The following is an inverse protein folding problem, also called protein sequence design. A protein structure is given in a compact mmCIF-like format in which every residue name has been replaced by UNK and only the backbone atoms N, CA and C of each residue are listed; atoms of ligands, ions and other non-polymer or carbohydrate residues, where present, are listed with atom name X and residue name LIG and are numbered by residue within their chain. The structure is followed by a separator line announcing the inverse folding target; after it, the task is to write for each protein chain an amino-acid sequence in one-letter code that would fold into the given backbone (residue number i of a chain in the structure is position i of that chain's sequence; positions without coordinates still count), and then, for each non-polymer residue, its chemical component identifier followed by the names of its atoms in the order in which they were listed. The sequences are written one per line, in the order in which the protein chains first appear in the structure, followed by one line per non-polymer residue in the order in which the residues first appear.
data_IF_397945317590
#
_entry.id   IF_397945317590
#
_cell.length_a   1.000
_cell.length_b   1.000
_cell.length_c   1.000
_cell.angle_alpha   90.00
_cell.angle_beta   90.00
_cell.angle_gamma   90.00
#
_symmetry.space_group_name_H-M   'P 1'
#
loop_
_entity.id
_entity.type
_entity.pdbx_description
1 polymer ?
#
# COMPACT_ATOMS: atom_id res chain seq x y z
N UNK A 1 13.06 6.65 -14.38
CA UNK A 1 12.54 5.97 -13.25
C UNK A 1 12.62 4.59 -12.72
N UNK A 2 11.63 3.71 -13.73
CA UNK A 2 11.83 2.68 -12.97
C UNK A 2 12.61 1.52 -13.68
N UNK A 3 13.85 2.17 -14.73
CA UNK A 3 15.04 1.25 -15.21
C UNK A 3 16.14 1.99 -14.26
N UNK A 4 16.18 3.40 -13.63
CA UNK A 4 17.26 3.23 -12.95
C UNK A 4 17.04 2.78 -11.61
N UNK A 5 15.33 2.61 -10.95
CA UNK A 5 15.43 1.63 -9.92
C UNK A 5 15.77 0.51 -9.93
N UNK A 6 15.70 -0.27 -11.76
CA UNK A 6 15.84 -1.99 -11.69
C UNK A 6 17.24 -1.58 -11.24
N UNK A 7 18.26 -0.81 -12.07
CA UNK A 7 19.61 -0.74 -12.09
C UNK A 7 19.66 -0.82 -10.38
N UNK A 8 19.68 -0.20 -9.45
CA UNK A 8 20.07 -0.64 -8.17
C UNK A 8 19.79 -1.81 -7.44
N UNK A 9 19.05 -2.24 -7.58
CA UNK A 9 17.91 -3.41 -7.43
C UNK A 9 18.97 -4.45 -7.55
N UNK A 10 19.50 -4.48 -9.06
CA UNK A 10 20.04 -6.06 -9.79
C UNK A 10 21.56 -5.74 -9.47
N UNK A 11 22.20 -4.38 -9.08
CA UNK A 11 23.46 -3.72 -8.82
C UNK A 11 23.06 -4.85 -7.41
N UNK A 12 22.54 -4.10 -6.62
CA UNK A 12 22.66 -4.94 -5.13
C UNK A 12 22.53 -6.95 -4.97
N UNK A 13 21.47 -7.34 -6.04
CA UNK A 13 20.79 -8.67 -6.31
C UNK A 13 22.19 -9.14 -6.38
N UNK A 14 22.90 -8.90 -7.88
CA UNK A 14 23.96 -9.38 -8.29
C UNK A 14 25.03 -9.68 -7.32
N UNK A 15 25.61 -8.56 -6.84
CA UNK A 15 26.71 -8.35 -5.22
C UNK A 15 26.06 -9.17 -4.47
N UNK A 16 24.88 -9.71 -4.43
CA UNK A 16 24.23 -10.52 -3.00
C UNK A 16 24.69 -9.99 -1.75
N UNK A 17 23.97 -8.51 -1.97
CA UNK A 17 23.71 -7.00 -0.95
C UNK A 17 22.40 -7.04 -0.55
N UNK A 18 22.78 -6.76 1.11
CA UNK A 18 20.82 -6.49 1.18
C UNK A 18 20.98 -5.00 1.59
N UNK A 19 19.46 -4.60 0.86
CA UNK A 19 19.24 -2.98 1.28
C UNK A 19 20.08 -2.61 2.80
N UNK A 20 20.59 -1.11 2.37
CA UNK A 20 21.18 -0.82 3.23
C UNK A 20 20.86 1.07 3.00
N UNK A 21 20.83 1.74 4.35
CA UNK A 21 20.78 3.21 4.09
C UNK A 21 20.94 3.55 2.81
N UNK A 22 22.42 3.71 2.18
CA UNK A 22 22.77 3.86 0.82
C UNK A 22 21.53 3.37 -0.09
N UNK A 23 21.38 1.92 -0.47
CA UNK A 23 19.86 1.59 -1.29
C UNK A 23 18.67 2.65 -1.21
N UNK A 24 18.41 2.68 0.45
CA UNK A 24 17.25 3.64 0.52
C UNK A 24 17.43 4.54 -0.20
N UNK A 25 18.15 5.51 0.52
CA UNK A 25 18.61 7.03 0.03
C UNK A 25 18.80 7.23 -1.77
N UNK A 26 19.55 6.32 -2.69
CA UNK A 26 19.23 6.31 -4.22
C UNK A 26 17.91 6.18 -4.68
N UNK A 27 16.87 5.19 -4.11
CA UNK A 27 15.69 5.01 -4.36
C UNK A 27 14.83 6.29 -4.52
N UNK A 28 14.78 6.73 -3.10
CA UNK A 28 13.98 7.70 -2.89
C UNK A 28 14.30 8.82 -3.46
N UNK A 29 15.76 9.33 -3.64
CA UNK A 29 16.15 10.51 -4.62
C UNK A 29 15.64 10.48 -5.84
N UNK A 30 15.53 9.54 -6.37
CA UNK A 30 14.61 9.25 -7.81
C UNK A 30 13.62 9.16 -7.51
N UNK A 31 12.49 9.06 -6.75
CA UNK A 31 11.55 8.94 -6.47
C UNK A 31 11.02 10.01 -6.10
N UNK A 32 11.46 11.00 -5.19
CA UNK A 32 11.40 12.24 -4.70
C UNK A 32 11.17 13.20 -5.81
N UNK A 33 12.42 13.13 -6.74
CA UNK A 33 12.50 14.04 -7.97
C UNK A 33 11.55 13.62 -8.73
N UNK A 34 11.32 12.70 -9.19
CA UNK A 34 10.26 12.28 -10.52
C UNK A 34 8.37 12.95 -10.30
N UNK A 35 8.53 12.35 -8.69
CA UNK A 35 7.01 12.78 -8.16
C UNK A 35 6.51 13.92 -7.74
N UNK A 36 8.14 14.89 -7.84
CA UNK A 36 7.97 16.54 -7.39
C UNK A 36 7.90 16.35 -5.79
N UNK A 37 8.70 15.67 -4.72
CA UNK A 37 8.11 15.93 -3.49
C UNK A 37 8.85 15.93 -2.68
N UNK A 38 9.93 17.01 -2.77
CA UNK A 38 10.82 17.55 -1.71
C UNK A 38 10.57 18.36 -0.82
N UNK A 39 9.03 19.28 -0.94
CA UNK A 39 8.34 19.75 0.14
C UNK A 39 7.84 18.90 1.23
N UNK A 40 7.55 17.75 0.74
CA UNK A 40 6.92 16.63 1.48
C UNK A 40 7.37 15.96 2.68
N UNK A 41 9.16 15.77 2.03
CA UNK A 41 9.92 14.92 2.61
C UNK A 41 10.45 15.89 3.41
N UNK A 42 11.22 16.03 4.59
CA UNK A 42 12.17 16.52 5.29
C UNK A 42 13.61 16.16 5.65
N UNK A 43 13.05 14.87 5.90
CA UNK A 43 14.34 14.09 6.74
C UNK A 43 13.88 12.50 6.45
N UNK A 44 15.13 11.27 6.68
CA UNK A 44 15.00 10.20 6.41
C UNK A 44 15.96 9.57 7.66
N UNK A 45 14.80 8.65 8.72
CA UNK A 45 15.42 8.37 10.01
C UNK A 45 15.67 6.45 9.61
N UNK A 46 17.00 6.12 9.44
CA UNK A 46 16.91 4.71 9.93
C UNK A 46 17.39 4.08 11.18
N UNK A 47 17.28 4.76 12.15
CA UNK A 47 17.34 4.64 13.22
C UNK A 47 16.25 3.97 13.70
N UNK A 48 15.13 3.91 13.35
CA UNK A 48 13.75 3.79 13.59
C UNK A 48 13.42 2.23 14.61
N UNK A 49 13.13 2.24 15.66
CA UNK A 49 13.17 0.85 16.98
C UNK A 49 11.73 0.50 17.42
N UNK A 50 10.63 0.91 16.51
CA UNK A 50 9.47 0.82 16.16
C UNK A 50 9.07 -0.90 16.12
N UNK A 51 8.37 -1.52 16.28
CA UNK A 51 7.63 -2.71 15.94
C UNK A 51 7.43 -3.02 14.25
N UNK A 52 6.89 -1.42 13.76
CA UNK A 52 6.59 -1.13 12.19
C UNK A 52 7.98 -1.53 11.36
N UNK A 53 7.24 -1.58 10.15
CA UNK A 53 8.85 -2.22 9.14
C UNK A 53 9.00 -0.51 9.11
N UNK A 54 8.23 0.59 8.67
CA UNK A 54 8.68 1.58 8.49
C UNK A 54 7.34 2.63 8.79
N UNK A 55 7.35 4.29 8.15
CA UNK A 55 6.22 4.93 8.96
C UNK A 55 6.63 6.51 8.53
N UNK A 56 5.91 6.99 7.38
CA UNK A 56 5.91 8.44 7.16
C UNK A 56 4.71 9.26 8.24
N UNK A 57 5.72 10.40 8.89
CA UNK A 57 5.03 11.36 10.16
C UNK A 57 4.98 12.38 9.05
N UNK A 58 3.64 12.69 8.89
CA UNK A 58 2.70 13.33 8.21
C UNK A 58 3.03 15.04 8.82
N UNK A 59 3.29 15.38 10.16
CA UNK A 59 3.22 16.99 10.69
C UNK A 59 4.97 16.82 10.36
N UNK A 60 5.73 15.92 10.71
CA UNK A 60 7.27 16.06 10.69
C UNK A 60 7.95 15.95 9.55
N UNK A 61 6.93 15.10 8.61
CA UNK A 61 7.83 14.79 7.08
C UNK A 61 8.95 14.15 6.89
N UNK A 62 9.17 13.28 8.22
CA UNK A 62 9.68 12.06 8.09
C UNK A 62 9.59 10.87 7.92
N UNK A 63 10.27 10.18 6.62
CA UNK A 63 10.43 9.28 6.38
C UNK A 63 11.27 8.26 7.72
N UNK A 64 10.23 6.86 7.83
CA UNK A 64 11.16 6.22 8.89
C UNK A 64 11.21 5.03 8.31
N UNK A 65 12.98 4.21 8.75
CA UNK A 65 12.89 3.15 8.09
C UNK A 65 13.61 2.24 9.30
N UNK A 66 13.36 0.78 9.54
CA UNK A 66 13.85 -0.34 10.17
C UNK A 66 14.32 -1.42 9.15
N UNK A 67 15.86 -0.63 8.82
CA UNK A 67 16.10 -1.42 8.22
C UNK A 67 16.35 -2.78 8.64
N UNK A 68 17.18 -3.00 9.54
CA UNK A 68 17.79 -4.42 10.31
C UNK A 68 16.48 -5.57 10.61
N UNK A 69 14.79 -4.87 10.66
CA UNK A 69 13.93 -5.51 10.78
C UNK A 69 13.54 -6.03 9.42
N UNK A 70 13.07 -4.72 8.44
CA UNK A 70 12.75 -5.24 7.31
C UNK A 70 13.89 -6.75 6.71
N UNK A 71 15.25 -6.46 6.89
CA UNK A 71 15.98 -7.44 6.20
C UNK A 71 15.74 -9.16 6.82
N UNK A 72 15.81 -8.92 8.27
CA UNK A 72 15.62 -10.02 9.20
C UNK A 72 13.79 -10.70 8.29
N UNK A 73 13.18 -9.72 8.39
CA UNK A 73 11.72 -10.37 8.53
C UNK A 73 11.41 -11.00 6.70
N UNK A 74 12.07 -10.25 6.40
CA UNK A 74 12.00 -10.70 4.56
C UNK A 74 12.67 -11.45 3.98
N UNK A 75 13.71 -12.23 4.83
CA UNK A 75 14.74 -13.02 4.89
C UNK A 75 13.97 -14.58 5.64
N UNK A 76 12.85 -14.28 6.62
CA UNK A 76 12.61 -15.36 7.16
C UNK A 76 11.52 -15.84 6.36
N UNK A 77 10.50 -14.70 5.56
CA UNK A 77 9.37 -14.88 5.00
C UNK A 77 9.86 -15.51 3.27
N UNK A 78 10.99 -15.41 2.91
CA UNK A 78 11.70 -16.00 1.91
C UNK A 78 12.15 -17.58 2.44
N UNK A 79 11.86 -17.65 3.40
CA UNK A 79 12.72 -19.12 3.45
C UNK A 79 11.96 -20.31 3.68
N UNK A 80 10.31 -19.36 4.21
CA UNK A 80 9.08 -20.29 4.33
C UNK A 80 8.56 -20.32 2.41
N UNK A 81 8.40 -19.18 1.97
CA UNK A 81 7.91 -19.34 0.22
C UNK A 81 8.94 -20.38 -0.05
N UNK A 82 10.35 -20.63 -0.09
CA UNK A 82 11.26 -21.41 -0.66
C UNK A 82 10.68 -22.66 -0.42
N UNK A 83 10.07 -23.04 0.66
CA UNK A 83 10.14 -24.35 0.68
C UNK A 83 8.45 -24.46 0.43
N UNK A 84 7.69 -23.83 -0.22
CA UNK A 84 6.35 -24.19 -0.99
C UNK A 84 6.86 -24.57 -1.99
N UNK A 85 7.67 -23.80 -2.62
CA UNK A 85 7.86 -23.84 -4.43
C UNK A 85 8.68 -25.04 -4.72
N UNK A 86 9.80 -25.48 -3.83
CA UNK A 86 10.37 -26.76 -3.85
C UNK A 86 11.80 -26.20 -5.29
N UNK A 87 11.86 -24.58 -4.89
CA UNK A 87 12.82 -23.77 -6.09
C UNK A 87 14.39 -24.44 -5.70
N UNK A 88 15.05 -25.01 -6.45
CA UNK A 88 16.61 -25.34 -6.48
C UNK A 88 17.36 -23.80 -5.92
N UNK A 89 17.84 -24.41 -5.11
CA UNK A 89 18.22 -22.73 -3.93
C UNK A 89 18.97 -21.77 -5.38
N UNK A 90 18.27 -20.83 -6.07
CA UNK A 90 19.50 -19.76 -6.39
C UNK A 90 19.04 -18.74 -5.30
N UNK A 91 20.26 -18.40 -5.42
CA UNK A 91 21.12 -17.20 -4.60
C UNK A 91 20.92 -15.73 -4.71
N UNK A 92 20.76 -15.73 -6.37
CA UNK A 92 20.13 -14.12 -7.24
C UNK A 92 18.50 -14.28 -6.49
N UNK A 93 17.83 -15.17 -6.23
CA UNK A 93 16.22 -15.16 -5.87
C UNK A 93 16.04 -14.46 -4.29
N UNK A 94 16.96 -15.03 -3.45
CA UNK A 94 17.04 -14.73 -2.46
C UNK A 94 16.54 -13.08 -2.32
N UNK A 95 18.30 -12.52 -2.83
CA UNK A 95 18.59 -11.02 -2.76
C UNK A 95 17.29 -10.31 -3.47
N UNK A 96 17.18 -10.62 -4.22
CA UNK A 96 15.91 -9.81 -5.43
C UNK A 96 14.69 -10.01 -5.03
N UNK A 97 14.17 -10.86 -4.26
CA UNK A 97 13.26 -11.04 -3.24
C UNK A 97 13.20 -10.03 -2.44
N UNK A 98 14.07 -10.02 -1.49
CA UNK A 98 14.72 -8.67 -0.36
C UNK A 98 14.58 -7.29 -0.66
N UNK A 99 15.25 -7.37 -1.94
CA UNK A 99 15.32 -6.32 -2.39
C UNK A 99 13.89 -5.40 -2.87
N UNK A 100 13.34 -6.40 -3.62
CA UNK A 100 11.91 -6.14 -4.19
C UNK A 100 10.91 -5.78 -2.65
N UNK A 101 10.73 -6.62 -1.71
CA UNK A 101 10.44 -7.12 -0.47
C UNK A 101 10.83 -5.23 0.03
N UNK A 102 11.36 -4.81 -0.15
CA UNK A 102 12.36 -3.45 0.63
C UNK A 102 11.14 -2.60 0.13
N UNK A 103 11.15 -2.18 -1.33
CA UNK A 103 11.15 -1.54 -2.44
C UNK A 103 9.99 -1.37 -2.16
N UNK A 104 8.77 -2.91 -2.14
CA UNK A 104 7.56 -2.32 -1.75
C UNK A 104 7.23 -1.60 -0.21
N UNK A 105 7.96 -1.49 0.24
CA UNK A 105 7.67 -0.88 1.76
C UNK A 105 8.34 0.81 1.59
N UNK A 106 9.30 0.68 0.91
CA UNK A 106 9.54 2.57 -0.04
C UNK A 106 8.24 3.18 -0.44
N UNK A 107 7.97 1.97 -1.65
CA UNK A 107 6.66 3.12 -2.21
C UNK A 107 5.35 3.03 -1.25
N UNK A 108 4.99 2.08 -0.64
CA UNK A 108 4.29 2.14 0.66
C UNK A 108 4.15 3.39 1.58
N UNK A 109 5.51 4.10 2.26
CA UNK A 109 5.42 5.18 2.47
C UNK A 109 5.56 5.84 1.59
N UNK A 110 6.19 6.32 0.53
CA UNK A 110 5.58 7.36 -0.25
C UNK A 110 4.50 7.59 -0.76
N UNK A 111 4.16 6.73 -0.67
CA UNK A 111 1.96 6.69 -1.06
C UNK A 111 1.77 7.30 0.05
N UNK A 112 2.07 7.61 1.00
CA UNK A 112 1.80 8.43 2.61
C UNK A 112 2.21 9.94 2.11
N UNK A 113 3.45 10.11 1.98
CA UNK A 113 3.51 11.20 1.09
C UNK A 113 3.11 11.75 -0.18
N UNK A 114 2.89 11.05 -1.18
CA UNK A 114 1.78 11.83 -2.56
C UNK A 114 0.68 11.67 -1.77
N UNK A 115 -0.48 10.99 -0.70
CA UNK A 115 -1.35 11.58 -0.13
C UNK A 115 -1.27 13.03 0.89
N UNK A 116 -0.14 13.06 1.44
CA UNK A 116 -0.18 14.42 2.25
C UNK A 116 0.11 15.34 1.30
N UNK A 117 0.70 14.96 0.03
CA UNK A 117 0.68 16.36 -1.12
C UNK A 117 -0.46 16.31 -1.78
N UNK A 118 -1.68 15.65 -1.94
CA UNK A 118 -2.91 15.66 -1.96
C UNK A 118 -4.15 16.65 -1.33
N UNK A 119 -3.59 16.17 0.24
CA UNK A 119 -4.64 16.74 1.34
C UNK A 119 -4.06 18.54 1.40
N UNK A 120 -2.78 18.64 1.34
CA UNK A 120 -2.34 19.99 1.19
C UNK A 120 -2.78 20.65 -0.25
N UNK A 121 -2.87 20.14 -1.19
CA UNK A 121 -3.11 20.73 -2.64
C UNK A 121 -4.46 20.73 -2.90
N UNK A 122 -5.44 19.64 -2.86
CA UNK A 122 -6.83 19.67 -3.14
C UNK A 122 -7.87 20.38 -2.54
N UNK A 123 -8.70 21.19 -2.97
CA UNK A 123 -9.87 21.89 -2.44
C UNK A 123 -10.23 21.24 -1.26
N UNK A 124 -10.66 22.15 -0.24
CA UNK A 124 -11.41 21.27 0.94
C UNK A 124 -12.56 20.43 1.15
N UNK A 125 -13.48 21.10 -0.08
CA UNK A 125 -14.65 19.92 -0.52
C UNK A 125 -14.27 18.97 -1.37
N UNK A 126 -13.08 18.57 -1.93
CA UNK A 126 -13.19 17.53 -2.63
C UNK A 126 -13.03 15.76 -1.60
N UNK A 127 -13.65 15.29 -2.19
CA UNK A 127 -13.54 13.72 -1.45
C UNK A 127 -12.75 13.29 -1.39
N UNK A 128 -11.66 13.18 -2.22
CA UNK A 128 -10.23 12.65 -2.21
C UNK A 128 -9.60 13.38 -0.58
N UNK A 129 -9.80 14.31 -0.79
CA UNK A 129 -8.89 14.83 0.26
C UNK A 129 -9.83 14.75 1.47
N UNK A 130 -10.90 14.42 1.95
CA UNK A 130 -11.78 14.51 3.10
C UNK A 130 -11.33 13.21 3.62
N UNK A 131 -11.18 12.08 2.55
CA UNK A 131 -10.95 10.55 2.72
C UNK A 131 -9.30 10.14 3.71
N UNK A 132 -8.36 11.11 3.04
CA UNK A 132 -7.19 11.20 3.51
C UNK A 132 -7.04 11.95 5.27
N UNK A 133 -7.96 12.61 5.09
CA UNK A 133 -8.29 13.65 6.19
C UNK A 133 -8.99 12.76 7.81
N UNK A 134 -10.38 11.90 7.16
CA UNK A 134 -10.74 11.23 8.07
C UNK A 134 -9.61 9.80 9.03
N UNK A 135 -8.88 9.79 7.64
CA UNK A 135 -8.12 8.64 8.12
C UNK A 135 -6.70 9.10 9.03
N UNK A 136 -6.69 10.05 8.81
CA UNK A 136 -5.77 11.01 9.77
C UNK A 136 -6.28 11.14 11.37
N UNK A 137 -7.66 11.21 11.60
CA UNK A 137 -7.84 11.39 12.56
C UNK A 137 -8.49 9.93 13.26
N UNK A 138 -8.80 8.92 12.41
CA UNK A 138 -8.94 7.66 12.72
C UNK A 138 -7.60 7.04 13.98
N UNK A 139 -6.45 7.79 13.15
CA UNK A 139 -5.32 7.45 13.52
C UNK A 139 -4.74 8.12 14.98
N UNK A 140 -5.04 9.23 15.33
CA UNK A 140 -5.10 10.08 16.50
C UNK A 140 -6.09 10.11 17.28
N UNK A 141 -7.37 9.99 16.85
CA UNK A 141 -8.75 9.92 17.78
C UNK A 141 -9.43 9.00 18.28
N UNK A 142 -9.51 7.78 17.00
CA UNK A 142 -10.10 6.54 17.03
C UNK A 142 -8.46 5.01 17.02
N UNK A 143 -7.82 5.31 17.70
CA UNK A 143 -6.28 4.59 17.68
C UNK A 143 -6.81 3.29 17.59
N UNK A 144 -7.91 2.67 18.66
CA UNK A 144 -8.36 1.17 18.96
C UNK A 144 -9.16 0.56 17.55
N UNK A 145 -10.23 2.22 16.55
CA UNK A 145 -10.87 1.26 15.35
C UNK A 145 -9.93 1.34 14.21
N UNK A 146 -8.99 2.30 14.31
CA UNK A 146 -8.25 1.83 13.35
C UNK A 146 -6.95 0.77 13.72
N UNK A 147 -6.04 0.76 14.75
CA UNK A 147 -5.47 -0.67 14.80
C UNK A 147 -6.15 -1.95 14.59
N UNK A 148 -7.64 -2.16 14.75
CA UNK A 148 -8.27 -3.34 14.89
C UNK A 148 -8.22 -3.42 13.22
N UNK A 149 -8.34 -2.40 12.32
CA UNK A 149 -8.22 -2.66 10.88
C UNK A 149 -7.98 -2.17 9.96
N UNK A 150 -6.38 -2.07 10.74
CA UNK A 150 -5.52 -0.75 9.79
C UNK A 150 -5.09 -1.02 8.53
N UNK A 151 -4.99 -1.91 7.53
CA UNK A 151 -4.63 -2.45 6.34
C UNK A 151 -5.95 -2.04 5.75
N UNK A 152 -7.17 -2.49 6.55
CA UNK A 152 -8.35 -2.18 5.37
C UNK A 152 -8.77 -0.40 5.69
N UNK A 153 -8.12 0.43 6.20
CA UNK A 153 -8.81 1.88 6.00
C UNK A 153 -8.14 2.42 4.92
N UNK A 154 -8.43 3.44 4.21
CA UNK A 154 -8.81 3.85 3.19
C UNK A 154 -7.25 4.10 2.36
N UNK A 155 -6.83 5.16 3.22
CA UNK A 155 -4.86 5.76 2.78
C UNK A 155 -4.13 4.06 3.23
N UNK A 156 -4.29 3.30 3.73
CA UNK A 156 -3.43 2.37 4.20
C UNK A 156 -3.65 1.19 3.12
N UNK A 157 -4.55 1.01 2.68
CA UNK A 157 -5.09 -0.30 1.37
C UNK A 157 -4.72 0.65 0.22
N UNK A 158 -4.52 1.71 -0.17
CA UNK A 158 -4.40 1.92 -0.89
C UNK A 158 -2.97 2.38 -1.18
N UNK A 159 -2.45 2.57 0.10
CA UNK A 159 -0.74 2.67 -0.12
C UNK A 159 -0.17 1.16 -0.27
N UNK A 160 -0.98 0.45 0.65
CA UNK A 160 -0.52 -1.42 -0.09
C UNK A 160 -0.79 -1.74 -1.28
N UNK A 161 -1.70 -1.56 -2.05
CA UNK A 161 -2.58 -1.98 -3.21
C UNK A 161 -1.37 -0.69 -4.26
N UNK A 162 -1.01 0.05 -4.08
CA UNK A 162 -0.51 1.11 -5.18
C UNK A 162 1.20 0.14 -5.22
N UNK A 163 1.77 0.53 -3.91
CA UNK A 163 2.82 -0.13 -3.59
C UNK A 163 3.11 -1.79 -4.18
N UNK A 164 2.49 -2.98 -4.41
CA UNK A 164 1.88 -3.96 -4.66
C UNK A 164 2.19 -4.12 -6.05
N UNK A 165 1.49 -2.87 -6.83
CA UNK A 165 1.27 -2.84 -8.31
C UNK A 165 2.08 -2.47 -8.91
N UNK A 166 3.17 -1.48 -8.11
CA UNK A 166 4.48 -0.62 -8.78
C UNK A 166 5.67 -1.86 -8.67
N UNK A 167 5.56 -3.14 -7.50
CA UNK A 167 6.55 -4.14 -7.61
C UNK A 167 5.98 -4.87 -9.03
N UNK A 168 4.68 -5.25 -8.98
CA UNK A 168 4.53 -6.45 -9.95
C UNK A 168 4.39 -5.17 -11.68
N UNK A 169 4.67 -4.06 -11.94
CA UNK A 169 5.05 -2.73 -13.23
C UNK A 169 6.51 -3.59 -13.05
N UNK A 170 7.29 -3.26 -12.09
CA UNK A 170 8.90 -4.12 -12.22
C UNK A 170 9.21 -5.00 -13.05
N UNK A 171 8.34 -6.05 -12.42
CA UNK A 171 8.26 -7.47 -12.64
C UNK A 171 7.98 -7.82 -14.31
N UNK A 172 7.14 -7.09 -14.47
CA UNK A 172 6.56 -6.78 -15.83
C UNK A 172 7.60 -6.74 -17.22
N UNK A 173 8.10 -5.76 -16.60
CA UNK A 173 9.53 -5.12 -17.44
C UNK A 173 10.97 -5.86 -16.89
N UNK A 174 11.18 -7.06 -15.65
CA UNK A 174 11.91 -7.67 -15.48
C UNK A 174 12.22 -9.00 -16.46
N UNK A 175 13.03 -8.94 -17.26
CA UNK A 175 13.46 -9.99 -18.06
C UNK A 175 14.64 -11.12 -17.30
N UNK A 176 15.33 -10.87 -16.11
CA UNK A 176 15.41 -11.68 -15.33
C UNK A 176 14.55 -12.15 -14.14
N UNK A 177 13.89 -11.96 -13.76
CA UNK A 177 12.77 -12.34 -12.27
C UNK A 177 12.09 -13.60 -13.14
N UNK A 178 12.68 -14.26 -12.15
CA UNK A 178 12.12 -15.89 -12.31
C UNK A 178 10.44 -15.90 -12.01
N UNK A 179 9.82 -16.62 -12.85
CA UNK A 179 8.51 -16.99 -12.54
C UNK A 179 7.76 -17.03 -10.53
N UNK A 180 8.69 -17.85 -9.96
CA UNK A 180 8.52 -18.22 -8.63
C UNK A 180 8.42 -16.21 -8.19
N UNK A 181 8.97 -15.34 -8.15
CA UNK A 181 9.19 -14.09 -7.66
C UNK A 181 7.72 -13.35 -8.14
N UNK A 182 7.26 -13.71 -9.30
CA UNK A 182 6.21 -13.20 -10.10
C UNK A 182 5.04 -13.86 -9.48
N UNK A 183 5.14 -15.01 -9.12
CA UNK A 183 3.83 -15.77 -8.57
C UNK A 183 3.88 -15.22 -7.19
N UNK A 184 4.42 -14.97 -6.61
CA UNK A 184 4.77 -14.59 -4.97
C UNK A 184 4.11 -12.99 -5.16
N UNK A 185 4.49 -12.51 -5.60
CA UNK A 185 3.98 -10.80 -5.97
C UNK A 185 2.45 -10.52 -6.42
N UNK A 186 2.45 -11.43 -7.33
CA UNK A 186 0.84 -11.59 -8.06
C UNK A 186 -0.27 -12.10 -7.03
N UNK A 187 0.00 -13.47 -6.56
CA UNK A 187 -0.62 -13.78 -5.13
C UNK A 187 -0.55 -12.88 -3.93
N UNK A 188 0.29 -11.93 -3.73
CA UNK A 188 0.00 -10.92 -2.55
C UNK A 188 -0.72 -9.80 -3.10
N UNK A 189 -0.71 -9.38 -4.47
CA UNK A 189 -1.59 -8.11 -4.93
C UNK A 189 -3.31 -8.57 -5.17
N UNK A 190 -3.44 -10.04 -5.34
CA UNK A 190 -4.54 -10.57 -5.48
C UNK A 190 -5.61 -11.08 -4.23
N UNK A 191 -4.54 -10.92 -2.64
CA UNK A 191 -4.97 -10.94 -1.95
C UNK A 191 -5.29 -9.47 -1.32
N UNK A 192 -4.37 -8.60 -1.36
CA UNK A 192 -4.94 -7.08 -0.80
C UNK A 192 -6.43 -6.51 -1.55
N UNK A 193 -6.13 -7.05 -3.04
CA UNK A 193 -7.56 -6.89 -3.70
C UNK A 193 -8.84 -7.37 -2.62
N UNK A 194 -8.58 -8.85 -2.50
CA UNK A 194 -9.80 -9.62 -2.09
C UNK A 194 -10.05 -8.90 -0.60
N UNK A 195 -9.06 -8.92 0.18
CA UNK A 195 -9.45 -9.46 1.97
C UNK A 195 -10.42 -7.92 2.35
N UNK A 196 -10.76 -6.94 1.96
CA UNK A 196 -11.56 -5.90 1.72
C UNK A 196 -13.13 -6.70 2.30
N UNK A 197 -13.10 -7.24 1.11
CA UNK A 197 -14.49 -8.04 0.72
C UNK A 197 -14.54 -8.94 1.34
N UNK A 198 -13.91 -9.86 1.56
CA UNK A 198 -13.89 -11.64 2.42
C UNK A 198 -14.22 -10.76 4.38
N UNK A 199 -14.13 -10.03 4.72
CA UNK A 199 -14.14 -9.25 6.32
C UNK A 199 -15.55 -9.13 6.42
N UNK A 200 -16.53 -8.31 5.55
CA UNK A 200 -17.61 -7.67 5.76
C UNK A 200 -17.33 -6.71 6.12
N UNK A 201 -16.27 -5.87 6.42
CA UNK A 201 -15.62 -5.21 7.28
C UNK A 201 -15.44 -3.57 6.52
N UNK A 202 -16.26 -2.71 6.81
CA UNK A 202 -15.58 -1.35 6.03
C UNK A 202 -15.17 -0.64 7.29
N UNK A 203 -14.35 -0.35 7.45
CA UNK A 203 -13.73 0.29 8.68
C UNK A 203 -14.38 1.79 8.87
N UNK A 204 -14.22 2.52 7.35
CA UNK A 204 -15.02 3.68 7.23
C UNK A 204 -15.90 3.99 7.60
N UNK A 205 -17.23 3.05 6.93
CA UNK A 205 -18.15 3.26 8.17
C UNK A 205 -18.40 2.66 9.16
N UNK A 206 -17.29 1.83 9.55
CA UNK A 206 -17.54 1.76 11.31
C UNK A 206 -17.25 2.99 12.01
N UNK A 207 -16.33 3.07 11.50
CA UNK A 207 -15.72 5.07 11.94
C UNK A 207 -16.57 5.67 11.89
N UNK A 208 -17.28 6.10 10.94
CA UNK A 208 -18.38 7.24 10.88
C UNK A 208 -20.04 6.72 11.45
N UNK A 209 -19.92 5.38 12.10
CA UNK A 209 -21.14 5.45 12.75
C UNK A 209 -20.56 5.87 14.24
N UNK A 210 -19.45 5.18 14.60
CA UNK A 210 -19.03 5.30 15.74
C UNK A 210 -19.19 7.25 16.31
N UNK A 211 -18.68 7.77 15.09
CA UNK A 211 -18.57 9.30 15.21
C UNK A 211 -19.97 9.65 14.92
N UNK A 212 -21.14 9.27 14.74
CA UNK A 212 -21.99 10.06 13.80
C UNK A 212 -22.04 10.68 12.83
N UNK A 213 -20.97 10.63 11.83
CA UNK A 213 -20.85 11.48 10.91
C UNK A 213 -20.01 12.74 11.42
N UNK A 214 -20.36 13.33 12.36
CA UNK A 214 -19.23 14.52 12.65
C UNK A 214 -17.92 15.00 12.16
N UNK A 215 -17.41 14.16 11.64
CA UNK A 215 -16.26 14.26 11.31
C UNK A 215 -15.59 14.50 10.10
N UNK A 216 -16.39 14.32 9.50
CA UNK A 216 -15.81 15.14 7.93
C UNK A 216 -16.84 15.21 6.63
N UNK A 217 -17.90 15.10 7.37
CA UNK A 217 -19.15 15.59 6.08
C UNK A 217 -20.11 16.56 6.29
N UNK A 218 -19.54 17.88 6.73
CA UNK A 218 -20.53 19.39 7.40
C UNK A 218 -21.68 18.55 6.26
N UNK A 219 -22.54 18.32 6.70
CA UNK A 219 -23.88 18.64 5.26
C UNK A 219 -24.00 16.84 5.53
N UNK A 220 -23.56 16.15 5.95
CA UNK A 220 -24.07 14.59 5.43
C UNK A 220 -24.36 13.57 7.05
N UNK A 221 -25.65 13.90 7.83
CA UNK A 221 -25.61 12.68 8.85
C UNK A 221 -25.12 11.51 8.08
N UNK A 222 -24.80 10.76 9.33
CA UNK A 222 -24.19 9.02 8.54
C UNK A 222 -24.51 8.05 9.61
N UNK A 223 -26.04 7.88 9.36
CA UNK A 223 -26.05 6.11 10.31
C UNK A 223 -26.27 5.61 9.09
N UNK A 224 -26.21 4.12 9.52
CA UNK A 224 -26.23 3.01 9.62
C UNK A 224 -27.28 2.82 7.95
N UNK A 225 -28.31 3.75 7.99
CA UNK A 225 -28.82 4.22 7.07
C UNK A 225 -28.65 4.52 5.73
N UNK A 226 -26.90 5.45 5.72
CA UNK A 226 -26.42 6.43 4.86
C UNK A 226 -25.46 5.72 4.07
N UNK A 227 -25.11 3.80 4.03
CA UNK A 227 -24.71 2.87 3.13
C UNK A 227 -25.00 3.58 1.83
N UNK A 228 -25.72 3.60 1.68
CA UNK A 228 -26.56 4.23 -0.09
C UNK A 228 -26.10 5.47 -0.58
N UNK A 229 -25.65 6.49 0.37
CA UNK A 229 -25.79 8.24 0.18
C UNK A 229 -23.84 7.81 0.14
N UNK A 230 -23.56 6.91 0.38
CA UNK A 230 -22.07 7.19 0.89
C UNK A 230 -21.86 6.40 -0.56
N UNK A 231 -22.20 5.22 -1.08
CA UNK A 231 -21.97 4.82 -2.66
C UNK A 231 -22.38 5.52 -3.47
N UNK A 232 -23.31 6.14 -3.51
CA UNK A 232 -23.92 7.21 -4.59
C UNK A 232 -22.82 8.10 -4.66
N UNK A 233 -22.27 8.71 -3.27
CA UNK A 233 -21.53 10.08 -3.69
C UNK A 233 -20.37 8.72 -4.28
N UNK A 234 -19.83 8.02 -4.12
CA UNK A 234 -18.48 7.39 -4.49
C UNK A 234 -18.42 7.37 -5.71
N UNK A 235 -20.23 6.91 -6.06
CA UNK A 235 -20.03 6.52 -7.33
C UNK A 235 -20.12 7.75 -8.41
N UNK A 236 -20.34 8.53 -7.95
CA UNK A 236 -20.17 10.04 -8.75
C UNK A 236 -19.16 10.50 -9.04
N UNK A 237 -18.13 10.26 -8.08
CA UNK A 237 -16.59 11.00 -7.92
C UNK A 237 -15.43 10.11 -8.31
N UNK A 238 -15.68 8.84 -8.34
CA UNK A 238 -14.49 7.62 -8.25
C UNK A 238 -15.44 6.62 -9.12
N UNK A 239 -14.68 6.00 -10.19
CA UNK A 239 -14.56 4.86 -11.00
C UNK A 239 -14.38 3.37 -10.17
N UNK A 240 -14.69 2.34 -10.40
CA UNK A 240 -14.72 0.94 -9.69
C UNK A 240 -13.75 1.04 -9.01
N UNK A 241 -12.77 1.14 -9.92
CA UNK A 241 -11.21 0.68 -9.77
C UNK A 241 -11.28 1.01 -8.63
N UNK A 242 -10.64 3.03 -8.57
CA UNK A 242 -10.19 3.67 -7.26
C UNK A 242 -11.47 3.30 -6.14
N UNK A 243 -12.42 3.00 -6.33
CA UNK A 243 -13.01 2.64 -5.39
C UNK A 243 -12.31 1.60 -4.61
N UNK A 244 -12.32 0.55 -5.53
CA UNK A 244 -11.56 -0.91 -5.11
C UNK A 244 -10.57 -0.77 -4.47
N UNK A 245 -9.69 0.26 -4.86
CA UNK A 245 -8.11 0.61 -4.16
C UNK A 245 -8.65 1.60 -2.43
N UNK A 246 -9.19 2.07 -2.63
CA UNK A 246 -9.48 2.56 -1.83
C UNK A 246 -10.31 1.95 -0.72
N UNK A 247 -11.03 1.09 -0.83
CA UNK A 247 -11.74 0.55 0.01
C UNK A 247 -13.09 0.83 0.63
N UNK A 248 -13.93 1.01 -0.75
CA UNK A 248 -15.01 2.00 -0.67
C UNK A 248 -16.03 1.22 -0.78
N UNK A 249 -17.11 1.76 -0.45
CA UNK A 249 -18.31 0.57 -0.22
C UNK A 249 -18.76 0.35 -1.95
N UNK A 250 -19.50 -0.91 -2.46
CA UNK A 250 -19.93 -1.59 -3.78
C UNK A 250 -21.05 -1.61 -3.59
N UNK A 251 -21.99 -2.05 -4.54
CA UNK A 251 -23.56 -2.36 -4.26
C UNK A 251 -23.17 -3.96 -4.83
N UNK A 252 -24.20 -4.79 -4.73
CA UNK A 252 -24.32 -6.43 -4.84
C UNK A 252 -23.84 -6.70 -6.55
N UNK A 253 -24.08 -5.91 -6.92
CA UNK A 253 -23.42 -6.31 -8.84
C UNK A 253 -22.11 -6.39 -8.43
N UNK A 254 -21.73 -4.68 -8.36
CA UNK A 254 -19.76 -4.67 -8.43
C UNK A 254 -19.70 -5.86 -7.23
N UNK A 255 -19.76 -6.23 -6.41
CA UNK A 255 -19.58 -6.90 -5.29
C UNK A 255 -19.51 -8.22 -6.13
N UNK A 256 -20.34 -8.75 -7.29
CA UNK A 256 -20.65 -10.17 -7.46
C UNK A 256 -19.72 -10.09 -9.02
N UNK A 257 -19.71 -9.60 -9.12
CA UNK A 257 -18.42 -8.66 -10.52
C UNK A 257 -16.84 -9.22 -10.37
N UNK A 258 -16.54 -8.82 -8.93
CA UNK A 258 -15.43 -8.57 -8.69
C UNK A 258 -14.80 -9.95 -8.08
N UNK A 259 -15.86 -10.79 -7.18
CA UNK A 259 -16.16 -12.26 -6.82
C UNK A 259 -15.73 -12.98 -7.75
N UNK A 260 -17.08 -12.72 -9.18
CA UNK A 260 -16.27 -13.67 -10.34
C UNK A 260 -15.87 -13.70 -11.23
N UNK A 261 -15.20 -12.84 -11.41
CA UNK A 261 -14.36 -12.44 -12.14
C UNK A 261 -12.81 -13.29 -12.04
N UNK A 262 -12.77 -13.98 -10.47
CA UNK A 262 -12.28 -14.92 -10.63
C UNK A 262 -11.93 -16.37 -11.10
N UNK A 263 -13.53 -16.60 -11.61
CA UNK A 263 -13.75 -17.99 -12.72
C UNK A 263 -12.47 -17.93 -13.64
N UNK A 264 -12.15 -17.05 -14.20
CA UNK A 264 -11.53 -16.87 -15.37
C UNK A 264 -9.98 -16.96 -15.64
N UNK A 265 -9.92 -16.45 -13.97
CA UNK A 265 -8.10 -16.45 -14.29
C UNK A 265 -7.89 -17.74 -13.45
N UNK A 266 -8.70 -18.35 -12.66
CA UNK A 266 -7.83 -20.03 -11.95
C UNK A 266 -8.21 -20.82 -13.09
N UNK A 267 -8.39 -20.71 -14.50
CA UNK A 267 -8.42 -21.49 -15.41
C UNK A 267 -7.13 -21.61 -16.00
N UNK A 268 -6.28 -20.98 -16.05
CA UNK A 268 -5.33 -20.51 -16.51
C UNK A 268 -3.49 -21.22 -15.78
N UNK A 269 -3.99 -21.98 -14.19
CA UNK A 269 -3.00 -22.32 -13.69
C UNK A 269 -2.87 -24.02 -13.75
#
# INVERSE_FOLDING_TARGET
MYEELLNIIYTYTINKKVPDDNFIDSIISIIIKEEKLIEYVKDIDYNYQNIALASYFYESRILKFNINKMIKDYSDIYKIHKRIYDTSSDYFDKYLFICLSVLEVIFHEIEHVIQNKKANTLPQDSFERKLIEIDNIAIEVYPSVYKKHHDLFSIEREANIISCNKIRTFLDMSEITTRYIINVFNSKYNRLIKEYYSKNSCPLLELLTITGGKISYNGISITRNNTNKILMKTKRNLSLEERLIKGLPLNKEEYYLIKNKEQTYEKFI
#
